data_IF_726945726774
#
_entry.id   IF_726945726774
#
_cell.length_a   1.000
_cell.length_b   1.000
_cell.length_c   1.000
_cell.angle_alpha   90.00
_cell.angle_beta   90.00
_cell.angle_gamma   90.00
#
_symmetry.space_group_name_H-M   'P 1'
#
loop_
_entity.id
_entity.type
_entity.pdbx_description
1 polymer ?
#
# COMPACT_ATOMS: atom_id res chain seq x y z
N UNK A 1 -4.82 -0.94 14.72
CA UNK A 1 -3.17 -0.87 14.24
C UNK A 1 -2.28 -0.09 14.72
N UNK A 2 -2.54 1.59 14.30
CA UNK A 2 -1.59 2.27 14.66
C UNK A 2 -1.77 2.80 16.59
N UNK A 3 -2.33 2.23 17.08
CA UNK A 3 -2.88 2.67 18.79
C UNK A 3 -1.61 0.98 19.26
N UNK A 4 -1.35 0.16 18.43
CA UNK A 4 -0.86 -1.34 18.62
C UNK A 4 0.91 -0.64 18.78
N UNK A 5 0.99 0.00 17.40
CA UNK A 5 2.31 0.36 17.36
C UNK A 5 2.85 1.66 18.12
N UNK A 6 1.75 2.41 18.59
CA UNK A 6 2.34 3.62 19.16
C UNK A 6 2.27 2.95 20.88
N UNK A 7 1.75 2.04 21.35
CA UNK A 7 2.20 1.38 22.78
C UNK A 7 3.16 0.44 22.37
N UNK A 8 3.72 -0.30 21.74
CA UNK A 8 4.64 -1.22 21.39
C UNK A 8 6.04 -0.26 21.39
N UNK A 9 6.14 0.87 20.33
CA UNK A 9 7.26 1.83 20.24
C UNK A 9 7.51 2.75 22.06
N UNK A 10 6.20 3.20 22.25
CA UNK A 10 6.37 3.77 23.98
C UNK A 10 7.20 2.51 25.16
N UNK A 11 6.77 1.20 24.53
CA UNK A 11 7.09 0.18 25.48
C UNK A 11 8.73 0.03 25.52
N UNK A 12 9.23 -0.18 24.06
CA UNK A 12 10.76 -0.35 23.35
C UNK A 12 11.66 0.88 23.65
N UNK A 13 11.05 2.40 23.68
CA UNK A 13 11.58 3.73 23.62
C UNK A 13 11.59 3.91 25.50
N UNK A 14 11.03 3.41 26.04
CA UNK A 14 10.90 3.53 27.27
C UNK A 14 12.07 2.82 27.96
N UNK A 15 12.98 3.23 27.92
CA UNK A 15 14.45 2.31 28.71
C UNK A 15 14.82 0.83 27.96
N UNK A 16 16.03 0.73 27.67
CA UNK A 16 16.08 -0.61 26.56
C UNK A 16 16.24 -1.81 27.48
N UNK A 17 15.73 -2.12 28.88
CA UNK A 17 15.95 -3.41 29.27
C UNK A 17 14.65 -4.38 28.56
N UNK A 18 13.61 -4.08 27.97
CA UNK A 18 12.06 -4.83 27.91
C UNK A 18 12.32 -5.69 26.40
N UNK A 19 13.26 -6.68 26.48
CA UNK A 19 12.92 -8.16 25.91
C UNK A 19 11.76 -8.22 24.31
N UNK A 20 12.07 -8.39 23.43
CA UNK A 20 11.23 -8.33 22.37
C UNK A 20 10.14 -9.35 22.95
N UNK A 21 10.61 -10.35 23.55
CA UNK A 21 10.16 -11.72 23.76
C UNK A 21 8.64 -11.09 25.14
N UNK A 22 9.21 -10.42 25.83
CA UNK A 22 7.85 -10.20 27.13
C UNK A 22 6.96 -8.93 26.44
N UNK A 23 7.41 -7.76 25.58
CA UNK A 23 6.71 -7.39 24.67
C UNK A 23 5.81 -7.74 24.11
N UNK A 24 5.52 -9.04 23.29
CA UNK A 24 4.74 -10.19 22.33
C UNK A 24 4.16 -10.58 23.51
N UNK A 25 4.85 -11.32 24.92
CA UNK A 25 3.62 -11.74 25.59
C UNK A 25 2.80 -11.32 26.27
N UNK A 26 3.12 -9.69 26.70
CA UNK A 26 2.19 -8.79 26.93
C UNK A 26 1.23 -8.52 26.07
N UNK A 27 1.08 -8.20 24.50
CA UNK A 27 0.14 -8.17 23.80
C UNK A 27 -0.51 -9.13 23.02
N UNK A 28 0.17 -10.51 23.59
CA UNK A 28 -0.22 -11.90 23.17
C UNK A 28 -1.77 -11.91 24.22
N UNK A 29 -1.50 -11.36 25.25
CA UNK A 29 -2.18 -11.46 26.45
C UNK A 29 -3.53 -10.90 26.10
N UNK A 30 -3.03 -9.61 25.51
CA UNK A 30 -4.25 -8.73 25.34
C UNK A 30 -4.87 -9.24 24.18
N UNK A 31 -4.78 -10.18 23.74
CA UNK A 31 -5.34 -10.68 22.25
C UNK A 31 -5.18 -10.19 21.15
N UNK A 32 -3.73 -9.38 20.97
CA UNK A 32 -3.10 -9.50 19.58
C UNK A 32 -2.53 -10.67 18.99
N UNK A 33 -2.78 -10.74 18.04
CA UNK A 33 -2.02 -12.09 17.09
C UNK A 33 -0.35 -11.54 16.87
N UNK A 34 0.16 -12.57 17.21
CA UNK A 34 1.87 -12.57 17.60
C UNK A 34 2.27 -12.29 16.49
N UNK A 35 2.35 -12.40 14.71
CA UNK A 35 2.46 -11.89 13.74
C UNK A 35 2.19 -10.51 13.69
N UNK A 36 1.80 -9.80 13.81
CA UNK A 36 1.29 -8.01 13.83
C UNK A 36 2.20 -7.69 15.28
N UNK A 37 2.04 -7.88 15.94
CA UNK A 37 3.02 -7.79 17.49
C UNK A 37 4.75 -7.64 16.51
N UNK A 38 5.43 -8.25 16.23
CA UNK A 38 6.81 -8.55 15.82
C UNK A 38 6.70 -7.50 14.53
N UNK A 39 5.74 -7.50 13.78
CA UNK A 39 5.59 -6.58 12.61
C UNK A 39 5.82 -5.03 13.31
N UNK A 40 5.10 -4.78 14.42
CA UNK A 40 5.23 -3.65 14.80
C UNK A 40 6.44 -3.39 15.56
N UNK A 41 7.15 -4.44 15.89
CA UNK A 41 8.33 -4.39 16.76
C UNK A 41 9.68 -4.22 15.43
N UNK A 42 9.36 -4.72 14.46
CA UNK A 42 10.79 -4.68 13.15
C UNK A 42 10.16 -3.39 12.41
N UNK A 43 9.11 -2.84 12.47
CA UNK A 43 8.89 -1.26 12.36
C UNK A 43 9.22 -0.40 12.96
N UNK A 44 9.64 -0.51 14.33
CA UNK A 44 10.52 0.24 15.54
C UNK A 44 12.07 0.23 14.99
N UNK A 45 12.06 -1.12 15.19
CA UNK A 45 13.72 -1.42 14.65
C UNK A 45 14.26 -0.47 13.65
N UNK A 46 13.22 -0.40 12.54
CA UNK A 46 13.70 -0.12 11.47
C UNK A 46 13.85 1.71 11.30
N UNK A 47 13.15 1.78 12.10
CA UNK A 47 12.69 3.86 12.65
C UNK A 47 11.37 4.13 11.39
N UNK A 48 10.64 3.16 11.30
CA UNK A 48 9.60 3.42 10.25
C UNK A 48 8.52 4.03 10.91
N UNK A 49 8.07 5.67 10.50
CA UNK A 49 7.31 5.99 11.67
C UNK A 49 6.12 5.28 12.12
N UNK A 50 5.13 5.40 13.04
CA UNK A 50 4.43 5.20 14.00
C UNK A 50 2.58 4.79 13.10
N UNK A 51 3.14 6.45 12.35
CA UNK A 51 1.88 6.93 11.85
C UNK A 51 1.96 6.19 9.86
N UNK A 52 1.26 5.42 9.80
CA UNK A 52 1.05 4.83 8.14
C UNK A 52 0.79 6.09 7.33
N UNK A 53 2.28 6.21 6.47
CA UNK A 53 2.38 7.16 5.96
C UNK A 53 1.40 7.26 4.28
N UNK A 54 0.63 8.14 3.86
CA UNK A 54 -0.42 8.24 2.56
C UNK A 54 -0.05 7.33 1.39
N UNK A 55 -0.54 6.09 0.99
CA UNK A 55 -0.18 5.51 0.13
C UNK A 55 0.28 5.85 -0.91
N UNK A 56 1.90 5.76 -1.21
CA UNK A 56 2.42 6.84 -2.31
C UNK A 56 1.83 5.93 -3.83
N UNK A 57 1.45 6.74 -4.74
CA UNK A 57 1.19 6.40 -5.69
C UNK A 57 0.08 5.95 -6.51
N UNK A 58 -1.16 6.08 -5.31
CA UNK A 58 -2.71 6.53 -6.05
C UNK A 58 -2.98 7.71 -5.49
N UNK A 59 -3.26 8.46 -6.55
CA UNK A 59 -4.00 10.31 -6.51
C UNK A 59 -5.34 10.08 -5.88
N UNK A 60 -5.40 10.34 -4.83
CA UNK A 60 -6.84 10.27 -4.19
C UNK A 60 -8.14 11.47 -4.34
N UNK A 61 -7.72 12.13 -5.38
CA UNK A 61 -8.25 13.28 -6.32
C UNK A 61 -7.39 13.74 -7.32
N UNK A 62 -7.79 13.49 -8.71
CA UNK A 62 -7.29 14.13 -10.01
C UNK A 62 -7.84 15.79 -10.04
N UNK A 63 -6.76 16.58 -10.44
CA UNK A 63 -7.53 17.99 -10.76
C UNK A 63 -7.62 17.89 -12.62
N UNK A 64 -8.72 18.50 -12.73
CA UNK A 64 -8.72 19.07 -14.05
C UNK A 64 -7.99 18.28 -15.77
N UNK A 65 -6.97 19.03 -15.31
CA UNK A 65 -5.37 18.49 -16.37
C UNK A 65 -5.23 17.10 -16.40
N UNK A 66 -5.36 16.69 -15.21
CA UNK A 66 -4.80 14.87 -14.90
C UNK A 66 -5.83 14.48 -15.35
N UNK A 67 -7.07 14.78 -15.21
CA UNK A 67 -8.38 13.86 -15.80
C UNK A 67 -8.36 14.08 -17.65
N UNK A 68 -7.94 15.17 -18.09
CA UNK A 68 -8.33 15.41 -19.19
C UNK A 68 -6.98 14.29 -19.82
N UNK A 69 -5.61 14.90 -19.62
CA UNK A 69 -4.33 13.82 -20.11
C UNK A 69 -5.28 12.10 -19.91
N UNK A 70 -5.70 11.98 -18.87
CA UNK A 70 -6.17 10.72 -18.48
C UNK A 70 -6.83 10.21 -19.71
N UNK A 71 -8.26 10.82 -20.04
CA UNK A 71 -9.45 11.26 -20.58
C UNK A 71 -8.70 10.87 -22.41
N UNK A 72 -7.70 11.42 -22.34
CA UNK A 72 -7.26 11.37 -23.75
C UNK A 72 -6.43 10.53 -24.30
N UNK A 73 -5.37 9.85 -23.25
CA UNK A 73 -4.95 8.71 -23.10
C UNK A 73 -5.06 7.24 -23.41
N UNK A 74 -6.62 7.33 -22.91
CA UNK A 74 -7.56 6.47 -22.48
C UNK A 74 -8.33 6.14 -23.87
N UNK A 75 -8.67 7.30 -24.25
CA UNK A 75 -9.10 7.49 -26.25
C UNK A 75 -8.30 7.19 -27.12
N UNK A 76 -7.15 7.63 -26.84
CA UNK A 76 -6.00 7.33 -28.14
C UNK A 76 -5.95 5.41 -28.06
N UNK A 77 -5.85 4.93 -26.67
CA UNK A 77 -5.25 3.69 -26.69
C UNK A 77 -6.74 2.59 -27.09
N UNK A 78 -8.06 3.40 -27.10
CA UNK A 78 -9.15 2.47 -27.56
C UNK A 78 -9.14 2.63 -29.14
N UNK A 79 -9.06 3.77 -29.79
CA UNK A 79 -8.42 3.89 -31.32
C UNK A 79 -7.99 2.85 -31.35
N UNK A 80 -6.53 3.22 -30.92
CA UNK A 80 -5.75 2.31 -31.39
C UNK A 80 -5.89 0.69 -31.61
N UNK A 81 -6.58 0.02 -30.22
CA UNK A 81 -7.37 -0.93 -30.70
C UNK A 81 -8.44 -1.70 -31.81
N UNK A 82 -9.00 -0.34 -31.67
CA UNK A 82 -10.62 -0.36 -32.75
C UNK A 82 -9.76 -0.57 -34.22
N UNK A 83 -8.43 0.06 -34.44
CA UNK A 83 -7.97 0.02 -36.32
C UNK A 83 -7.30 -1.22 -35.80
N UNK A 84 -6.32 -1.81 -34.93
CA UNK A 84 -5.87 -3.37 -35.04
C UNK A 84 -7.10 -4.28 -34.98
N UNK A 85 -8.03 -3.76 -35.03
CA UNK A 85 -9.40 -4.93 -35.03
C UNK A 85 -9.93 -4.92 -35.77
N UNK A 86 -10.12 -3.90 -36.78
CA UNK A 86 -10.82 -3.97 -37.69
C UNK A 86 -9.19 -4.30 -38.73
N UNK A 87 -8.24 -4.04 -38.82
CA UNK A 87 -6.96 -4.73 -39.77
C UNK A 87 -6.59 -5.91 -39.66
N UNK A 88 -7.34 -6.65 -38.57
CA UNK A 88 -7.62 -8.42 -38.48
C UNK A 88 -8.74 -8.86 -39.01
N UNK A 89 -10.06 -8.28 -39.16
CA UNK A 89 -11.00 -8.40 -39.74
C UNK A 89 -10.90 -8.49 -41.31
N UNK A 90 -10.22 -7.01 -41.85
CA UNK A 90 -10.34 -7.20 -43.31
C UNK A 90 -9.30 -7.77 -43.86
N UNK A 91 -8.21 -8.25 -43.06
CA UNK A 91 -7.46 -9.56 -43.19
C UNK A 91 -8.18 -10.67 -43.73
N UNK A 92 -8.69 -11.22 -43.05
CA UNK A 92 -9.75 -12.29 -42.81
C UNK A 92 -10.80 -12.34 -43.83
N UNK A 93 -11.24 -10.86 -44.54
CA UNK A 93 -12.25 -10.98 -45.54
C UNK A 93 -11.75 -11.12 -46.74
N UNK A 94 -10.18 -11.47 -46.78
CA UNK A 94 -9.43 -11.27 -48.54
C UNK A 94 -8.93 -12.80 -48.17
N UNK A 95 -9.02 -14.01 -47.46
CA UNK A 95 -9.04 -15.10 -47.55
C UNK A 95 -9.88 -16.04 -47.38
#
# INVERSE_FOLDING_TARGET
>A
MIDLRKRVFSMLGQKGNLKNIDVVKHFVLEGFKRSTVYDAIKCCEIGLPVEDRPRSGCPTSFNKTDLKRLQNEVENRVENSKKSIKNLIDFNRLL
#
